data_IF_685279918111
#
_entry.id   IF_685279918111
#
_cell.length_a   1.000
_cell.length_b   1.000
_cell.length_c   1.000
_cell.angle_alpha   90.00
_cell.angle_beta   90.00
_cell.angle_gamma   90.00
#
_symmetry.space_group_name_H-M   'P 1'
#
loop_
_entity.id
_entity.type
_entity.pdbx_description
1 polymer ?
#
# COMPACT_ATOMS: atom_id res chain seq x y z
N UNK A 1 -3.84 4.89 25.80
CA UNK A 1 -4.43 4.25 26.28
C UNK A 1 -5.38 3.28 24.52
N UNK A 2 -5.55 1.98 24.97
CA UNK A 2 -6.17 1.78 23.92
C UNK A 2 -7.90 1.68 24.30
N UNK A 3 -8.49 1.91 22.79
CA UNK A 3 -10.07 2.11 22.37
C UNK A 3 -10.35 1.27 21.25
N UNK A 4 -11.18 0.71 21.51
CA UNK A 4 -12.14 -0.07 20.43
C UNK A 4 -12.80 0.28 19.75
N UNK A 5 -12.89 0.32 18.67
CA UNK A 5 -13.66 1.30 17.55
C UNK A 5 -14.36 0.30 16.46
N UNK A 6 -15.24 0.84 15.75
CA UNK A 6 -15.81 -0.04 13.84
C UNK A 6 -15.29 0.80 13.72
N UNK A 7 -14.71 0.85 12.32
CA UNK A 7 -14.70 1.88 11.11
C UNK A 7 -15.65 2.45 10.66
N UNK A 8 -16.84 1.35 10.38
CA UNK A 8 -18.37 1.32 9.92
C UNK A 8 -19.02 2.14 10.57
N UNK A 9 -18.26 2.47 12.08
CA UNK A 9 -19.48 3.62 12.99
C UNK A 9 -18.39 5.16 13.26
N UNK A 10 -18.96 5.91 12.19
CA UNK A 10 -18.14 7.86 11.84
C UNK A 10 -18.52 8.43 13.02
N UNK A 11 -19.39 8.02 13.55
CA UNK A 11 -19.78 9.08 15.32
C UNK A 11 -18.65 8.64 16.29
N UNK A 12 -18.27 7.18 16.71
CA UNK A 12 -17.11 6.82 17.60
C UNK A 12 -16.16 7.00 17.10
N UNK A 13 -15.39 7.20 15.56
CA UNK A 13 -14.40 7.69 15.28
C UNK A 13 -13.68 9.06 14.80
N UNK A 14 -14.85 10.24 15.36
CA UNK A 14 -14.51 11.72 15.47
C UNK A 14 -14.55 11.84 16.80
N UNK A 15 -15.05 11.25 17.77
CA UNK A 15 -14.64 11.15 19.29
C UNK A 15 -13.32 10.88 19.43
N UNK A 16 -12.56 9.93 18.73
CA UNK A 16 -11.21 9.01 18.66
C UNK A 16 -10.49 10.03 18.25
N UNK A 17 -10.71 11.09 17.46
CA UNK A 17 -9.86 11.63 16.54
C UNK A 17 -9.40 12.94 17.40
N UNK A 18 -10.41 13.37 17.95
CA UNK A 18 -10.55 15.08 18.84
C UNK A 18 -8.85 14.85 19.11
N UNK A 19 -8.40 16.23 19.02
CA UNK A 19 -7.14 16.36 19.72
C UNK A 19 -5.31 15.36 19.23
N UNK A 20 -6.29 14.66 18.23
CA UNK A 20 -4.93 13.70 17.47
C UNK A 20 -4.25 14.85 16.31
N UNK A 21 -2.86 14.71 16.33
CA UNK A 21 -2.18 15.60 15.65
C UNK A 21 -2.04 14.83 14.31
N UNK A 22 -2.14 13.36 13.94
CA UNK A 22 -2.13 12.72 13.04
C UNK A 22 -2.46 11.02 13.27
N UNK A 23 -3.52 10.50 12.02
CA UNK A 23 -3.88 9.65 11.83
C UNK A 23 -3.24 8.29 11.26
N UNK A 24 -2.60 7.05 11.65
CA UNK A 24 -2.05 6.18 10.67
C UNK A 24 -3.44 5.00 10.68
N UNK A 25 -4.11 5.25 9.50
CA UNK A 25 -5.30 4.13 8.67
C UNK A 25 -4.88 2.79 8.27
N UNK A 26 -5.13 1.65 9.06
CA UNK A 26 -4.77 -0.04 8.59
C UNK A 26 -5.62 -0.75 9.03
N UNK A 27 -6.68 -0.20 9.68
CA UNK A 27 -7.92 -0.55 9.93
C UNK A 27 -9.04 -0.74 8.57
N UNK A 28 -8.85 -2.26 7.66
CA UNK A 28 -9.36 -2.51 6.65
C UNK A 28 -9.76 -4.06 6.87
N UNK A 29 -10.04 -4.49 5.98
CA UNK A 29 -10.08 -6.10 5.76
C UNK A 29 -9.03 -5.97 4.77
N UNK A 30 -7.89 -7.12 4.35
CA UNK A 30 -7.04 -7.03 4.17
C UNK A 30 -6.62 -7.65 2.26
N UNK A 31 -7.88 -8.37 2.31
CA UNK A 31 -8.17 -9.04 0.91
C UNK A 31 -9.42 -9.47 0.64
N UNK A 32 -10.46 -9.61 -0.42
CA UNK A 32 -11.49 -10.16 -0.63
C UNK A 32 -11.53 -11.23 -0.26
N UNK A 33 -11.04 -12.04 -0.71
CA UNK A 33 -10.63 -13.51 0.14
C UNK A 33 -11.35 -13.92 0.78
N UNK A 34 -10.99 -12.91 2.00
CA UNK A 34 -12.10 -13.54 3.22
C UNK A 34 -13.57 -13.15 3.68
N UNK A 35 -14.11 -12.89 2.77
CA UNK A 35 -15.48 -12.13 2.69
C UNK A 35 -15.69 -12.03 1.01
N UNK A 36 -17.49 -12.20 1.17
CA UNK A 36 -18.33 -11.49 0.10
C UNK A 36 -17.17 -10.50 -0.07
N UNK A 37 -17.31 -10.59 -1.74
CA UNK A 37 -16.82 -8.67 -2.56
C UNK A 37 -18.01 -7.34 -1.97
N UNK A 38 -19.33 -8.09 -1.35
CA UNK A 38 -20.09 -6.99 -0.92
C UNK A 38 -19.49 -6.22 1.14
N UNK A 39 -19.35 -6.88 1.38
CA UNK A 39 -18.71 -7.13 2.81
C UNK A 39 -17.00 -6.13 2.94
N UNK A 40 -16.16 -6.61 2.15
CA UNK A 40 -15.35 -6.39 1.39
C UNK A 40 -15.31 -4.77 1.10
N UNK A 41 -15.85 -4.66 -0.09
CA UNK A 41 -16.64 -3.19 -0.38
C UNK A 41 -16.92 -1.71 0.42
N UNK A 42 -17.69 -2.51 1.42
CA UNK A 42 -18.61 -1.70 1.98
C UNK A 42 -17.74 -1.76 3.83
N UNK A 43 -16.81 -2.59 4.08
CA UNK A 43 -15.71 -2.07 4.75
C UNK A 43 -14.80 -0.95 4.45
N UNK A 44 -13.88 -1.04 2.91
CA UNK A 44 -13.08 -0.21 2.75
C UNK A 44 -13.66 0.65 2.12
N UNK A 45 -14.80 0.68 1.82
CA UNK A 45 -15.44 2.23 1.16
C UNK A 45 -16.17 3.40 2.13
N UNK A 46 -16.85 2.38 2.98
CA UNK A 46 -17.50 2.69 4.10
C UNK A 46 -16.33 3.42 5.04
N UNK A 47 -15.47 2.64 5.65
CA UNK A 47 -14.80 2.91 6.40
C UNK A 47 -13.91 3.83 6.39
N UNK A 48 -12.64 3.83 5.11
CA UNK A 48 -12.42 4.69 4.65
C UNK A 48 -12.52 5.98 4.63
N UNK A 49 -13.87 6.05 3.95
CA UNK A 49 -14.44 7.28 3.82
C UNK A 49 -14.97 8.03 5.39
N UNK A 50 -15.00 6.82 6.49
CA UNK A 50 -15.63 7.37 7.77
C UNK A 50 -14.27 7.92 8.19
N UNK A 51 -13.18 7.08 8.44
CA UNK A 51 -12.13 7.81 8.54
C UNK A 51 -11.43 9.33 8.30
N UNK A 52 -11.71 9.29 7.06
CA UNK A 52 -11.42 10.19 6.57
C UNK A 52 -12.17 11.68 6.82
N UNK A 53 -13.59 11.55 6.57
CA UNK A 53 -14.53 12.48 7.08
C UNK A 53 -14.21 12.56 9.03
N UNK A 54 -14.17 11.53 9.72
CA UNK A 54 -13.83 11.91 11.48
C UNK A 54 -12.25 12.63 11.29
N UNK A 55 -11.41 12.42 10.62
CA UNK A 55 -10.04 13.40 10.07
C UNK A 55 -10.12 14.76 9.99
N UNK A 56 -11.18 14.69 9.11
CA UNK A 56 -11.35 16.44 8.37
C UNK A 56 -12.18 17.07 9.54
N UNK A 57 -13.29 16.59 10.44
CA UNK A 57 -14.07 17.08 11.45
C UNK A 57 -13.33 17.22 12.49
N UNK A 58 -12.35 16.17 13.18
CA UNK A 58 -11.55 16.42 14.37
C UNK A 58 -10.19 17.75 14.20
N UNK A 59 -10.38 17.89 13.20
CA UNK A 59 -9.12 18.87 12.63
C UNK A 59 -8.04 18.50 12.04
N UNK A 60 -7.59 16.97 12.06
CA UNK A 60 -6.35 16.14 11.96
C UNK A 60 -5.62 16.76 10.42
N UNK A 61 -4.57 17.09 10.03
CA UNK A 61 -4.18 17.23 9.10
C UNK A 61 -3.19 16.32 7.95
N UNK A 62 -2.89 15.53 8.93
CA UNK A 62 -1.54 14.53 8.56
C UNK A 62 -2.19 12.84 8.72
N UNK A 63 -2.92 12.23 7.64
CA UNK A 63 -3.21 10.94 7.55
C UNK A 63 -2.04 10.15 6.64
N UNK A 64 -2.42 8.84 7.31
CA UNK A 64 -1.36 7.24 6.69
C UNK A 64 -2.49 7.07 6.12
N UNK A 65 -2.93 6.31 5.13
CA UNK A 65 -4.15 4.87 4.90
C UNK A 65 -3.06 3.92 4.05
N UNK A 66 -3.71 3.09 4.07
CA UNK A 66 -2.72 2.39 3.89
C UNK A 66 -3.74 1.87 2.55
N UNK A 67 -3.16 1.59 1.04
CA UNK A 67 -3.30 0.94 0.15
C UNK A 67 -2.79 -0.23 -0.06
N UNK A 68 -2.55 -0.59 -1.67
CA UNK A 68 -1.91 -2.10 -2.06
C UNK A 68 -1.53 -2.06 -3.37
N UNK A 69 -0.37 -2.66 -3.61
CA UNK A 69 0.19 -3.22 -4.76
C UNK A 69 -0.90 -3.67 -5.80
N UNK A 70 -2.28 -4.40 -5.19
CA UNK A 70 -3.13 -4.69 -5.40
C UNK A 70 -4.12 -3.62 -6.51
N UNK A 71 -4.07 -2.35 -6.59
CA UNK A 71 -4.12 -1.26 -7.23
C UNK A 71 -3.51 -1.62 -8.89
N UNK A 72 -2.41 -1.81 -9.02
CA UNK A 72 -1.89 -2.30 -10.21
C UNK A 72 -2.35 -3.53 -11.04
N UNK A 73 -3.57 -4.17 -10.16
CA UNK A 73 -3.62 -5.27 -10.78
C UNK A 73 -3.15 -6.37 -11.08
N UNK A 74 -3.44 -6.74 -11.83
CA UNK A 74 -2.69 -8.59 -13.00
C UNK A 74 -0.89 -7.63 -13.17
N UNK A 75 -0.23 -8.18 -12.71
CA UNK A 75 1.32 -7.42 -12.99
C UNK A 75 1.59 -7.70 -14.08
N UNK A 76 1.46 -8.85 -14.57
CA UNK A 76 1.95 -9.39 -15.91
C UNK A 76 0.80 -8.38 -16.78
N UNK A 77 0.00 -7.99 -16.86
CA UNK A 77 -0.65 -7.13 -18.18
C UNK A 77 0.02 -5.47 -17.97
N UNK A 78 0.94 -5.32 -16.85
CA UNK A 78 1.44 -3.82 -16.80
C UNK A 78 2.38 -4.22 -18.58
N UNK A 79 2.72 -2.37 -18.58
CA UNK A 79 2.90 -2.58 -20.28
C UNK A 79 4.79 -2.25 -19.78
N UNK A 80 5.18 -2.09 -19.02
CA UNK A 80 6.55 -2.35 -18.43
C UNK A 80 7.13 -2.08 -17.02
N UNK A 81 8.00 -2.33 -16.56
CA UNK A 81 9.15 -2.84 -15.79
C UNK A 81 10.11 -1.33 -15.65
N UNK A 82 10.37 -1.23 -14.15
CA UNK A 82 10.27 -1.48 -12.92
C UNK A 82 8.57 -0.75 -12.95
N UNK A 83 7.75 -2.01 -11.84
CA UNK A 83 6.22 -0.97 -11.56
C UNK A 83 6.82 0.75 -10.54
N UNK A 84 6.37 1.84 -10.94
CA UNK A 84 6.52 2.90 -10.05
C UNK A 84 4.71 3.60 -9.91
N UNK A 85 5.14 4.61 -9.22
CA UNK A 85 3.49 5.58 -8.86
C UNK A 85 2.76 5.97 -9.91
N UNK A 86 3.77 5.99 -11.14
CA UNK A 86 2.72 6.35 -12.32
C UNK A 86 2.52 5.23 -12.89
N UNK A 87 2.93 4.09 -12.59
CA UNK A 87 2.01 2.58 -13.40
C UNK A 87 1.03 2.33 -13.75
N UNK A 88 0.43 2.16 -14.66
CA UNK A 88 -1.23 2.18 -15.06
C UNK A 88 -1.92 1.30 -13.70
N UNK A 89 -3.47 1.64 -13.46
CA UNK A 89 -3.43 1.48 -12.30
C UNK A 89 -5.08 0.64 -12.93
N UNK A 90 -4.82 -0.66 -13.04
CA UNK A 90 -5.93 -1.78 -14.02
C UNK A 90 -6.44 -3.03 -12.93
N UNK A 91 -6.59 -2.50 -11.70
CA UNK A 91 -7.15 -3.61 -10.55
C UNK A 91 -7.81 -4.60 -11.11
N UNK A 92 -8.05 -5.46 -10.97
CA UNK A 92 -8.48 -6.86 -10.75
C UNK A 92 -9.11 -7.67 -10.02
N UNK A 93 -9.40 -7.11 -8.88
CA UNK A 93 -10.01 -7.59 -7.78
C UNK A 93 -11.05 -6.40 -7.39
N UNK A 94 -12.29 -6.56 -6.40
CA UNK A 94 -12.92 -5.66 -5.61
C UNK A 94 -12.13 -4.55 -4.65
N UNK A 95 -11.13 -5.36 -3.74
CA UNK A 95 -10.24 -4.83 -2.93
C UNK A 95 -9.47 -4.07 -3.49
N UNK A 96 -8.84 -4.23 -4.63
CA UNK A 96 -7.88 -3.67 -5.49
C UNK A 96 -8.37 -2.26 -5.87
N UNK A 97 -10.22 -2.69 -6.51
CA UNK A 97 -10.85 -1.37 -7.36
C UNK A 97 -10.92 -0.46 -5.83
N UNK A 98 -11.28 -0.55 -4.76
CA UNK A 98 -12.03 -0.20 -3.56
C UNK A 98 -10.53 0.78 -2.85
N UNK A 99 -9.22 0.47 -3.26
CA UNK A 99 -7.75 1.22 -2.98
C UNK A 99 -7.88 2.60 -3.57
N UNK A 100 -8.12 1.99 -5.12
CA UNK A 100 -8.01 3.27 -5.94
C UNK A 100 -8.61 4.41 -6.03
N UNK A 101 -10.30 3.68 -5.81
CA UNK A 101 -11.51 4.82 -5.35
C UNK A 101 -11.35 5.60 -3.84
N UNK A 102 -10.27 5.06 -2.76
CA UNK A 102 -9.83 5.84 -2.02
C UNK A 102 -8.47 6.40 -1.96
N UNK A 103 -7.89 6.06 -2.74
CA UNK A 103 -6.53 7.01 -3.28
C UNK A 103 -7.30 8.42 -4.38
N UNK A 104 -8.53 7.98 -5.00
CA UNK A 104 -9.04 8.96 -5.26
C UNK A 104 -9.62 10.32 -4.19
N UNK A 105 -10.29 9.18 -3.27
CA UNK A 105 -10.85 10.32 -2.38
C UNK A 105 -10.49 11.03 -1.21
N UNK A 106 -9.11 10.68 -1.37
CA UNK A 106 -7.74 11.06 -0.36
C UNK A 106 -7.52 12.44 -1.20
N UNK A 107 -7.22 12.46 -2.08
CA UNK A 107 -6.99 13.40 -3.00
C UNK A 107 -8.42 14.59 -3.24
N UNK A 108 -9.40 14.34 -3.11
CA UNK A 108 -10.10 15.05 -2.91
C UNK A 108 -10.14 15.56 -1.49
N UNK A 109 -9.89 15.12 -0.55
CA UNK A 109 -10.27 15.48 0.67
C UNK A 109 -8.72 16.20 0.97
N UNK A 110 -7.80 15.82 0.51
CA UNK A 110 -6.86 16.90 0.54
C UNK A 110 -6.82 18.36 0.09
N UNK A 111 -8.14 18.78 -0.92
CA UNK A 111 -7.98 19.61 -1.86
C UNK A 111 -9.15 20.74 -0.92
N UNK A 112 -10.37 19.82 -0.39
CA UNK A 112 -11.38 20.39 0.68
C UNK A 112 -11.03 20.61 1.26
N UNK A 113 -10.31 19.82 2.46
CA UNK A 113 -10.15 20.13 3.88
C UNK A 113 -8.32 20.55 4.29
N UNK A 114 -7.98 20.73 3.25
CA UNK A 114 -6.26 21.14 3.45
C UNK A 114 -5.44 20.42 4.28
N UNK A 115 -5.74 18.88 3.86
CA UNK A 115 -5.25 17.83 4.43
C UNK A 115 -3.77 17.07 3.64
N UNK A 116 -3.13 16.74 4.35
CA UNK A 116 -1.79 15.79 3.72
C UNK A 116 -2.08 14.12 4.23
N UNK A 117 -2.32 13.60 2.67
CA UNK A 117 -2.16 12.01 2.79
C UNK A 117 -1.29 11.19 2.00
N UNK A 118 -0.91 10.70 2.78
CA UNK A 118 -0.07 9.40 2.46
C UNK A 118 -0.84 8.26 1.76
N UNK A 119 -0.63 7.74 0.64
CA UNK A 119 -1.45 5.73 0.19
C UNK A 119 -0.19 5.42 0.11
N UNK A 120 -0.05 4.38 1.32
CA UNK A 120 0.92 3.71 1.43
C UNK A 120 0.71 1.99 0.03
N UNK A 121 1.16 2.41 -1.21
CA UNK A 121 0.58 0.67 -1.95
C UNK A 121 1.62 0.41 -1.11
N UNK A 122 0.94 -0.83 -0.08
CA UNK A 122 2.32 -1.72 0.29
C UNK A 122 2.23 -3.06 -0.65
N UNK A 123 3.30 -2.95 -0.81
CA UNK A 123 3.86 -5.15 -1.03
C UNK A 123 4.01 -5.68 0.08
N UNK A 124 3.86 -7.08 -0.21
CA UNK A 124 3.75 -8.13 1.02
C UNK A 124 4.60 -7.89 2.23
N UNK A 125 3.47 -7.42 3.25
CA UNK A 125 4.27 -6.93 4.34
C UNK A 125 4.81 -8.67 5.08
N UNK A 126 5.80 -8.62 5.59
CA UNK A 126 6.57 -9.59 6.91
C UNK A 126 6.50 -9.02 8.08
N UNK A 127 6.71 -9.31 9.13
CA UNK A 127 6.58 -9.62 10.12
C UNK A 127 7.64 -10.36 11.57
N UNK A 128 7.90 -10.19 12.37
CA UNK A 128 9.21 -11.26 12.98
C UNK A 128 8.20 -12.06 13.10
N UNK A 129 6.81 -13.02 13.76
CA UNK A 129 6.42 -14.03 13.59
C UNK A 129 5.97 -14.68 12.67
N UNK A 130 6.17 -13.67 11.50
CA UNK A 130 6.01 -14.61 9.71
C UNK A 130 6.82 -14.73 9.30
N UNK A 131 8.08 -14.65 9.39
CA UNK A 131 9.27 -14.37 8.36
C UNK A 131 9.76 -15.57 8.48
N UNK A 132 9.52 -16.60 9.53
CA UNK A 132 9.97 -18.06 9.16
C UNK A 132 9.22 -18.33 7.93
N UNK A 133 7.86 -18.57 8.29
CA UNK A 133 6.88 -19.53 7.25
C UNK A 133 6.57 -18.66 5.98
N UNK A 134 6.62 -17.14 6.22
CA UNK A 134 6.22 -16.88 5.03
C UNK A 134 7.41 -16.28 4.11
N UNK A 135 8.85 -16.33 4.44
CA UNK A 135 10.02 -16.19 4.04
C UNK A 135 9.98 -17.78 2.75
N UNK A 136 10.15 -18.14 4.25
CA UNK A 136 10.42 -19.58 3.64
C UNK A 136 9.53 -19.53 2.39
N UNK A 137 8.10 -20.27 2.70
CA UNK A 137 7.10 -20.50 1.28
C UNK A 137 7.47 -19.57 0.33
N UNK A 138 7.84 -18.34 -0.15
CA UNK A 138 8.17 -17.79 -1.03
C UNK A 138 9.64 -17.68 -1.41
N UNK A 139 10.64 -18.49 -0.73
CA UNK A 139 11.92 -18.58 -1.48
C UNK A 139 12.15 -19.82 -1.99
N UNK A 140 11.35 -20.82 -1.56
CA UNK A 140 11.22 -21.89 -2.29
C UNK A 140 10.27 -22.34 -3.26
N UNK A 141 9.68 -21.71 -3.77
CA UNK A 141 8.85 -21.34 -4.98
C UNK A 141 8.91 -19.92 -5.61
N UNK A 142 9.73 -19.75 -6.18
CA UNK A 142 9.60 -18.70 -7.64
C UNK A 142 7.96 -18.42 -8.04
N UNK A 143 7.54 -19.27 -7.93
CA UNK A 143 6.20 -19.10 -9.28
C UNK A 143 5.34 -18.45 -8.16
N UNK A 144 5.37 -18.68 -7.08
CA UNK A 144 4.16 -18.53 -5.44
C UNK A 144 4.14 -16.71 -5.95
N UNK A 145 5.87 -16.43 -5.96
CA UNK A 145 5.75 -14.93 -5.64
C UNK A 145 5.95 -14.04 -6.98
N UNK A 146 5.45 -14.79 -8.10
CA UNK A 146 5.72 -13.71 -9.38
C UNK A 146 4.00 -12.94 -9.88
N UNK A 147 3.50 -13.39 -9.30
CA UNK A 147 2.51 -12.47 -9.02
C UNK A 147 2.52 -11.06 -8.33
N UNK A 148 3.74 -11.01 -7.46
CA UNK A 148 4.12 -10.01 -6.69
C UNK A 148 5.06 -9.44 -7.13
N UNK A 149 5.93 -9.80 -8.60
CA UNK A 149 7.33 -9.43 -8.30
C UNK A 149 8.18 -9.37 -7.59
N UNK A 150 8.31 -10.93 -6.26
CA UNK A 150 8.93 -10.81 -5.82
C UNK A 150 9.12 -9.75 -4.56
N UNK A 151 7.87 -9.11 -4.62
CA UNK A 151 8.06 -8.13 -3.42
C UNK A 151 8.22 -7.91 -2.18
N UNK A 152 8.70 -7.89 -1.37
CA UNK A 152 8.40 -7.99 0.36
C UNK A 152 8.48 -6.62 0.87
N UNK A 153 8.05 -6.13 2.19
CA UNK A 153 8.23 -5.16 3.02
C UNK A 153 8.56 -5.65 4.53
N UNK A 154 9.44 -5.26 5.25
CA UNK A 154 9.42 -5.53 6.59
C UNK A 154 8.26 -4.56 7.62
N UNK A 155 7.80 -4.61 8.36
CA UNK A 155 6.79 -4.22 9.18
C UNK A 155 7.21 -3.37 9.99
N UNK A 156 8.35 -3.18 10.07
CA UNK A 156 9.04 -1.67 11.06
C UNK A 156 9.77 -0.60 9.67
N UNK A 157 10.09 -1.09 8.81
CA UNK A 157 9.64 0.11 7.52
C UNK A 157 8.89 0.49 7.25
N UNK A 158 7.34 -0.12 7.12
CA UNK A 158 6.08 0.42 6.89
C UNK A 158 6.06 1.28 8.17
N UNK A 159 6.13 0.84 8.94
CA UNK A 159 6.15 1.68 10.67
C UNK A 159 6.70 3.39 10.23
N UNK A 160 8.14 3.08 9.87
CA UNK A 160 8.96 3.96 9.78
C UNK A 160 8.61 4.95 8.27
N UNK A 161 8.11 4.04 7.38
CA UNK A 161 7.23 5.44 6.56
C UNK A 161 6.12 6.06 7.06
N UNK A 162 5.63 5.45 7.76
CA UNK A 162 4.45 6.26 8.37
C UNK A 162 5.09 7.02 9.07
N UNK A 163 5.66 6.92 10.16
CA UNK A 163 6.68 7.89 10.94
C UNK A 163 7.25 9.23 10.30
N UNK A 164 7.66 9.01 9.09
CA UNK A 164 8.48 10.10 8.60
C UNK A 164 7.71 10.91 7.94
N UNK A 165 6.32 10.46 7.26
CA UNK A 165 5.35 10.86 6.04
C UNK A 165 4.98 12.04 7.82
N UNK A 166 3.95 11.57 8.82
CA UNK A 166 3.47 12.45 9.96
C UNK A 166 4.60 13.47 10.32
N UNK A 167 5.74 13.14 10.22
CA UNK A 167 6.83 14.39 10.83
C UNK A 167 7.57 15.03 9.76
N UNK A 168 6.79 14.66 8.19
CA UNK A 168 7.28 15.31 7.28
C UNK A 168 6.72 16.88 6.94
N UNK A 169 6.85 17.95 5.89
CA UNK A 169 6.35 19.00 5.95
C UNK A 169 5.45 19.02 4.39
N UNK A 170 5.32 17.37 3.85
CA UNK A 170 5.27 17.20 2.24
C UNK A 170 3.55 17.43 2.27
N UNK A 171 3.06 18.37 1.55
CA UNK A 171 1.39 18.72 1.99
C UNK A 171 0.69 18.22 0.45
N UNK A 172 -0.47 17.87 0.64
CA UNK A 172 -1.51 16.94 -0.75
C UNK A 172 -1.09 15.83 -0.32
N UNK A 173 -1.86 15.36 -1.66
CA UNK A 173 -2.13 13.43 -1.59
C UNK A 173 -0.96 13.04 -2.63
N UNK A 174 -0.19 11.86 -1.46
CA UNK A 174 1.28 11.63 -2.12
C UNK A 174 0.78 9.85 -1.97
N UNK A 175 0.60 8.57 -3.54
CA UNK A 175 0.62 8.21 -3.81
C UNK A 175 2.12 7.28 -3.36
N UNK A 176 2.77 6.32 -2.76
CA UNK A 176 3.75 5.46 -2.33
C UNK A 176 3.70 4.37 -2.37
N UNK A 177 4.72 3.67 -3.76
CA UNK A 177 5.19 2.59 -3.15
C UNK A 177 6.13 1.80 -2.16
N UNK A 178 5.44 0.96 -1.54
CA UNK A 178 6.42 0.50 -0.19
C UNK A 178 7.01 -1.25 -0.15
N UNK A 179 7.97 -1.28 -0.52
CA UNK A 179 8.53 -2.80 -0.87
C UNK A 179 9.99 -2.12 -0.36
N UNK A 180 11.00 -3.49 -0.05
CA UNK A 180 12.06 -3.62 0.10
C UNK A 180 12.79 -3.33 -1.52
N UNK A 181 14.08 -3.42 -1.48
CA UNK A 181 14.89 -2.43 -2.61
C UNK A 181 15.40 -4.37 -3.34
N UNK A 182 15.21 -5.36 -2.81
CA UNK A 182 15.63 -6.54 -3.32
C UNK A 182 14.36 -7.46 -3.25
N UNK A 183 14.32 -8.58 -4.18
CA UNK A 183 13.87 -9.89 -4.28
C UNK A 183 13.78 -10.47 -3.01
N UNK A 184 12.59 -11.45 -2.89
CA UNK A 184 12.34 -12.55 -1.58
C UNK A 184 12.81 -13.66 -2.02
N UNK A 185 13.59 -13.80 -2.99
CA UNK A 185 14.10 -14.74 -3.53
C UNK A 185 15.37 -15.21 -4.26
N UNK A 186 16.09 -16.41 -3.66
CA UNK A 186 17.31 -16.17 -4.19
C UNK A 186 17.89 -16.52 -5.38
N UNK A 187 17.27 -15.77 -6.48
CA UNK A 187 17.48 -15.71 -8.44
C UNK A 187 18.09 -14.26 -8.60
N UNK A 188 18.45 -14.25 -9.62
CA UNK A 188 18.71 -12.75 -10.52
C UNK A 188 17.16 -12.39 -10.58
N UNK A 189 17.25 -11.22 -10.67
CA UNK A 189 15.70 -10.44 -11.13
C UNK A 189 15.16 -10.90 -12.39
N UNK A 190 16.60 -10.28 -13.44
CA UNK A 190 16.84 -10.38 -15.05
C UNK A 190 16.16 -11.67 -15.19
N UNK A 191 16.52 -12.66 -14.22
CA UNK A 191 15.90 -14.41 -14.90
C UNK A 191 15.30 -14.81 -14.49
N UNK A 192 14.27 -14.37 -13.37
CA UNK A 192 13.21 -14.14 -12.78
C UNK A 192 11.85 -13.78 -13.72
N UNK A 193 12.35 -12.47 -14.25
CA UNK A 193 11.77 -11.48 -14.75
C UNK A 193 11.31 -12.21 -16.63
N UNK A 194 12.63 -12.98 -16.99
CA UNK A 194 12.47 -13.82 -18.51
C UNK A 194 12.12 -14.83 -18.29
N UNK A 195 11.91 -15.85 -17.08
CA UNK A 195 11.15 -17.04 -17.14
C UNK A 195 9.56 -17.18 -16.69
N UNK A 196 9.16 -15.86 -15.73
CA UNK A 196 7.88 -15.68 -15.62
C UNK A 196 7.18 -14.78 -16.22
N UNK A 197 7.76 -13.45 -17.09
CA UNK A 197 7.38 -12.64 -17.68
C UNK A 197 8.30 -12.18 -19.15
N UNK A 198 8.59 -13.11 -19.67
CA UNK A 198 9.20 -13.57 -21.32
C UNK A 198 8.60 -12.21 -21.76
N UNK A 199 6.99 -11.70 -22.20
CA UNK A 199 6.83 -10.84 -22.82
C UNK A 199 6.65 -8.86 -22.49
N UNK A 200 7.03 -9.13 -21.01
CA UNK A 200 7.56 -7.88 -20.29
C UNK A 200 8.68 -7.13 -20.65
N UNK A 201 8.34 -5.47 -21.17
CA UNK A 201 9.01 -4.86 -21.30
C UNK A 201 9.73 -4.43 -20.23
N UNK A 202 11.34 -3.92 -20.05
CA UNK A 202 12.10 -3.46 -18.86
C UNK A 202 12.60 -1.86 -19.33
N UNK A 203 11.91 -0.92 -18.57
CA UNK A 203 12.57 -0.13 -19.46
C UNK A 203 14.24 0.63 -19.17
N UNK A 204 14.60 -0.10 -18.25
CA UNK A 204 16.15 0.23 -17.67
C UNK A 204 17.07 -1.05 -16.88
N UNK A 205 17.76 -1.25 -17.45
CA UNK A 205 18.25 -2.95 -16.76
C UNK A 205 18.42 -2.70 -15.30
N UNK A 206 17.37 -3.85 -14.84
CA UNK A 206 17.56 -3.92 -13.37
C UNK A 206 18.35 -4.37 -12.46
N UNK A 207 18.85 -3.73 -10.92
CA UNK A 207 20.15 -4.75 -10.17
C UNK A 207 20.03 -5.99 -10.35
N UNK A 208 21.25 -6.96 -9.64
CA UNK A 208 21.40 -8.41 -9.85
C UNK A 208 19.96 -9.05 -9.33
N UNK A 209 19.17 -8.38 -7.63
CA UNK A 209 18.51 -8.80 -7.10
C UNK A 209 17.50 -7.59 -6.70
N UNK A 210 17.59 -6.51 -7.68
CA UNK A 210 16.66 -5.70 -7.51
C UNK A 210 15.18 -5.90 -7.66
N UNK A 211 14.42 -5.29 -7.12
CA UNK A 211 12.46 -5.41 -6.60
C UNK A 211 12.14 -4.76 -8.20
N UNK A 212 11.37 -5.40 -8.73
CA UNK A 212 10.90 -4.80 -9.65
C UNK A 212 9.68 -3.72 -9.36
N UNK A 213 9.29 -3.64 -8.15
CA UNK A 213 8.20 -3.19 -7.88
C UNK A 213 9.09 -1.86 -6.55
N UNK A 214 9.64 -1.05 -7.41
CA UNK A 214 10.01 0.23 -6.71
C UNK A 214 9.88 1.48 -5.92
N UNK A 215 10.44 1.38 -4.84
CA UNK A 215 9.75 2.49 -3.60
C UNK A 215 10.44 3.73 -3.79
N UNK A 216 11.17 4.25 -4.41
CA UNK A 216 12.17 5.38 -5.28
C UNK A 216 11.33 6.50 -4.55
N UNK A 217 10.01 6.65 -4.96
CA UNK A 217 9.46 8.37 -4.94
C UNK A 217 9.51 8.66 -2.70
N UNK A 218 9.08 7.59 -1.99
CA UNK A 218 9.23 7.37 -1.02
C UNK A 218 10.24 7.39 -0.18
N UNK A 219 11.51 7.34 -0.86
CA UNK A 219 12.76 7.41 -0.40
C UNK A 219 13.31 8.53 -1.01
N UNK A 220 12.67 9.08 -1.67
CA UNK A 220 13.37 10.83 -2.48
C UNK A 220 12.44 11.67 -1.80
N UNK A 221 11.11 11.07 -1.55
CA UNK A 221 10.46 12.59 -0.64
C UNK A 221 10.67 12.39 0.73
N UNK A 222 11.24 11.47 1.81
CA UNK A 222 10.85 11.20 3.08
C UNK A 222 12.29 11.05 3.36
N UNK A 223 13.25 10.64 2.71
CA UNK A 223 14.70 10.01 3.27
C UNK A 223 14.15 8.80 3.46
#
# INVERSE_FOLDING_TARGET
GYRQADVLDGASLHELFEGADGVVHFGSLPTDNWSSGSVCYRNLMLGGYNVFQACAQAGVKRLVHASSMEVYGNLRQQPLLPITEDSPLTTSSIYGSSKVMLERLAADYCRWHGMSIAALRLGRIIYEDSWSWRLQAHTEARENCAECLWCYVDARDVADACRLWLASDVEGFQPFNVAAEDVCVDAPTAELVHEFFPDMKVASPLGEYECPFVSTALRDTLG
#
